data_IF_719834889305
#
_entry.id   IF_719834889305
#
_cell.length_a   1.000
_cell.length_b   1.000
_cell.length_c   1.000
_cell.angle_alpha   90.00
_cell.angle_beta   90.00
_cell.angle_gamma   90.00
#
_symmetry.space_group_name_H-M   'P 1'
#
loop_
_entity.id
_entity.type
_entity.pdbx_description
1 polymer ?
#
# COMPACT_ATOMS: atom_id res chain seq x y z
N UNK A 1 2.43 -17.79 -30.09
CA UNK A 1 3.48 -19.19 -30.14
C UNK A 1 4.78 -18.90 -29.71
N UNK A 2 5.44 -17.93 -29.69
CA UNK A 2 7.06 -17.52 -30.13
C UNK A 2 7.20 -17.34 -28.28
N UNK A 3 6.49 -17.01 -27.49
CA UNK A 3 7.26 -16.66 -25.88
C UNK A 3 7.27 -18.32 -25.47
N UNK A 4 7.33 -19.32 -25.33
CA UNK A 4 6.85 -20.68 -24.87
C UNK A 4 8.62 -20.98 -25.55
N UNK A 5 8.71 -21.08 -26.41
CA UNK A 5 10.32 -21.37 -26.88
C UNK A 5 11.60 -20.97 -26.49
N UNK A 6 11.19 -19.94 -25.50
CA UNK A 6 12.34 -19.41 -24.91
C UNK A 6 12.71 -19.43 -23.39
N UNK A 7 12.00 -20.18 -23.07
CA UNK A 7 11.55 -20.40 -21.68
C UNK A 7 12.18 -21.62 -21.43
N UNK A 8 11.80 -22.83 -22.76
CA UNK A 8 12.55 -24.12 -23.03
C UNK A 8 13.80 -24.03 -23.22
N UNK A 9 14.19 -22.96 -23.98
CA UNK A 9 15.53 -23.05 -24.46
C UNK A 9 16.60 -22.90 -23.21
N UNK A 10 15.82 -22.14 -22.34
CA UNK A 10 17.27 -21.62 -20.93
C UNK A 10 16.86 -23.01 -20.47
N UNK A 11 16.56 -23.59 -19.76
CA UNK A 11 16.46 -24.74 -19.17
C UNK A 11 16.48 -26.25 -19.88
N UNK A 12 17.41 -26.07 -21.18
CA UNK A 12 18.29 -27.14 -21.74
C UNK A 12 19.22 -26.96 -22.21
N UNK A 13 20.09 -25.49 -21.96
CA UNK A 13 21.15 -25.23 -22.35
C UNK A 13 22.23 -25.72 -20.83
N UNK A 14 21.31 -25.61 -19.38
CA UNK A 14 21.48 -25.65 -18.39
C UNK A 14 22.25 -27.57 -18.02
N UNK A 15 21.67 -28.61 -18.86
CA UNK A 15 21.83 -29.67 -18.53
C UNK A 15 23.06 -30.31 -19.36
N UNK A 16 23.83 -29.73 -20.35
CA UNK A 16 24.72 -30.37 -21.42
C UNK A 16 26.14 -29.66 -21.52
N UNK A 17 26.90 -29.32 -20.30
CA UNK A 17 28.16 -28.66 -20.73
C UNK A 17 28.89 -28.76 -19.02
N UNK A 18 29.22 -29.90 -18.35
CA UNK A 18 29.56 -29.70 -17.12
C UNK A 18 31.36 -29.86 -16.93
N UNK A 19 32.22 -29.82 -18.59
CA UNK A 19 33.34 -30.03 -18.17
C UNK A 19 34.30 -28.38 -18.71
N UNK A 20 33.68 -27.78 -19.41
CA UNK A 20 34.59 -26.65 -19.69
C UNK A 20 34.57 -25.03 -18.48
N UNK A 21 33.67 -24.97 -17.53
CA UNK A 21 32.77 -23.83 -16.93
C UNK A 21 33.61 -24.07 -15.46
N UNK A 22 34.45 -24.90 -15.16
CA UNK A 22 34.77 -24.85 -13.58
C UNK A 22 35.77 -23.98 -13.76
N UNK A 23 36.82 -23.41 -14.24
CA UNK A 23 37.72 -22.33 -13.87
C UNK A 23 37.53 -20.84 -13.57
N UNK A 24 36.02 -20.20 -13.90
CA UNK A 24 35.52 -18.75 -13.93
C UNK A 24 34.10 -18.65 -12.92
N UNK A 25 33.97 -19.61 -12.22
CA UNK A 25 32.86 -19.14 -11.18
C UNK A 25 33.50 -18.05 -10.50
N UNK A 26 33.06 -17.35 -10.52
CA UNK A 26 33.01 -16.07 -9.80
C UNK A 26 32.92 -16.86 -7.99
N UNK A 27 34.16 -16.72 -7.40
CA UNK A 27 34.21 -17.09 -6.17
C UNK A 27 33.37 -16.53 -5.11
N UNK A 28 32.33 -17.03 -4.44
CA UNK A 28 31.42 -17.10 -3.48
C UNK A 28 31.97 -16.17 -2.68
N UNK A 29 31.34 -14.81 -2.93
CA UNK A 29 31.64 -14.21 -1.47
C UNK A 29 31.52 -14.29 0.15
N UNK A 30 32.96 -14.40 0.78
CA UNK A 30 32.84 -14.74 2.11
C UNK A 30 31.66 -13.81 3.13
N UNK A 31 31.40 -14.34 4.13
CA UNK A 31 30.59 -13.34 4.54
C UNK A 31 31.13 -12.12 4.84
N UNK A 32 31.99 -11.76 5.49
CA UNK A 32 32.84 -10.91 5.23
C UNK A 32 32.65 -9.68 4.30
N UNK A 33 32.96 -10.70 2.96
CA UNK A 33 32.81 -9.34 1.93
C UNK A 33 31.42 -8.77 1.90
N UNK A 34 30.75 -9.91 2.08
CA UNK A 34 29.07 -9.57 1.70
C UNK A 34 28.62 -8.79 2.81
N UNK A 35 29.06 -8.91 4.30
CA UNK A 35 28.99 -7.40 5.28
C UNK A 35 29.27 -6.38 4.74
N UNK A 36 30.67 -6.40 4.04
CA UNK A 36 31.08 -4.86 3.78
C UNK A 36 30.15 -4.14 2.67
N UNK A 37 29.92 -5.36 1.59
CA UNK A 37 28.66 -4.57 1.00
C UNK A 37 27.62 -4.33 0.91
N UNK A 38 26.96 -4.84 2.50
CA UNK A 38 25.68 -4.35 3.27
C UNK A 38 26.55 -3.92 4.79
N UNK A 39 27.17 -2.51 4.57
CA UNK A 39 27.07 -2.27 6.06
C UNK A 39 25.74 -2.17 6.72
N UNK A 40 25.54 -2.40 8.11
CA UNK A 40 24.96 -2.09 9.01
C UNK A 40 24.12 -0.26 8.96
N UNK A 41 23.09 -0.41 8.57
CA UNK A 41 22.47 1.01 8.26
C UNK A 41 22.21 1.49 9.38
N UNK A 42 22.34 2.59 9.72
CA UNK A 42 21.24 3.15 11.33
C UNK A 42 19.83 2.93 11.72
N UNK A 43 19.92 2.84 12.20
CA UNK A 43 18.66 1.91 13.17
C UNK A 43 17.35 3.44 13.07
N UNK A 44 16.57 3.23 12.30
CA UNK A 44 15.30 4.70 12.03
C UNK A 44 13.94 3.88 11.19
N UNK A 45 13.11 4.16 11.63
CA UNK A 45 12.60 4.95 12.95
C UNK A 45 13.11 3.84 14.42
N UNK A 46 13.38 4.40 15.57
CA UNK A 46 13.64 3.60 16.19
C UNK A 46 12.31 3.96 17.50
N UNK A 47 11.27 3.39 17.65
CA UNK A 47 10.39 3.48 19.14
C UNK A 47 11.04 2.96 20.18
N UNK A 48 11.26 3.67 21.39
CA UNK A 48 11.75 3.64 22.70
C UNK A 48 10.67 3.48 23.41
N UNK A 49 11.37 2.43 24.70
CA UNK A 49 10.93 1.81 25.55
C UNK A 49 9.95 3.07 26.35
N UNK A 50 10.43 4.53 26.53
CA UNK A 50 10.14 5.74 27.00
C UNK A 50 8.31 6.34 26.16
N UNK A 51 8.62 5.38 25.36
CA UNK A 51 7.10 5.84 24.42
C UNK A 51 8.04 7.12 23.07
N UNK A 52 9.20 7.25 23.32
CA UNK A 52 9.70 8.49 22.28
C UNK A 52 10.10 7.42 20.85
N UNK A 53 10.06 8.70 19.55
CA UNK A 53 10.34 7.78 18.97
C UNK A 53 12.14 8.49 18.47
N UNK A 54 13.08 7.93 18.07
CA UNK A 54 14.31 8.39 17.12
C UNK A 54 14.25 8.05 15.77
N UNK A 55 14.67 9.13 15.02
CA UNK A 55 15.23 9.13 13.40
C UNK A 55 16.34 9.35 13.28
N UNK A 56 17.16 8.71 12.50
CA UNK A 56 18.68 8.74 12.43
C UNK A 56 18.26 8.78 10.78
N UNK A 57 19.45 9.50 9.96
CA UNK A 57 19.93 9.95 8.62
C UNK A 57 21.26 9.81 8.53
N UNK A 58 22.29 8.90 7.94
CA UNK A 58 23.43 8.82 7.32
C UNK A 58 23.82 9.83 6.31
N UNK A 59 24.03 11.06 6.45
CA UNK A 59 24.62 12.12 5.48
C UNK A 59 25.84 12.83 6.35
N UNK A 60 27.50 12.27 5.87
CA UNK A 60 28.48 13.14 6.62
C UNK A 60 28.58 14.56 5.92
N UNK A 61 27.89 14.11 4.56
CA UNK A 61 28.73 15.54 3.80
C UNK A 61 27.47 16.84 3.66
N UNK A 62 26.04 16.44 3.95
CA UNK A 62 25.38 17.28 4.13
C UNK A 62 25.70 18.20 5.22
N UNK A 63 24.93 19.51 5.03
CA UNK A 63 25.33 20.51 5.64
C UNK A 63 24.02 21.04 6.55
N UNK A 64 23.16 19.92 5.91
CA UNK A 64 21.61 20.54 7.10
C UNK A 64 20.65 19.59 6.63
N UNK A 65 20.11 18.61 7.69
CA UNK A 65 19.16 18.02 7.84
C UNK A 65 17.82 17.96 8.30
N UNK A 66 16.67 17.85 8.27
CA UNK A 66 15.47 17.79 8.85
C UNK A 66 14.57 17.06 8.73
N UNK A 67 14.00 16.81 9.87
CA UNK A 67 13.00 15.38 10.01
C UNK A 67 11.28 16.46 9.36
N UNK A 68 10.91 16.13 8.15
CA UNK A 68 9.43 15.91 7.89
C UNK A 68 8.79 15.08 8.41
N UNK A 69 7.73 14.98 9.06
CA UNK A 69 7.08 14.06 10.20
C UNK A 69 5.47 14.82 9.99
N UNK A 70 4.05 14.05 9.59
CA UNK A 70 3.43 14.24 10.06
C UNK A 70 2.79 14.73 11.54
N UNK A 71 3.75 13.94 12.47
CA UNK A 71 3.72 14.34 14.07
C UNK A 71 3.68 15.77 14.24
N UNK A 72 4.29 16.95 13.38
CA UNK A 72 4.19 17.99 13.49
C UNK A 72 3.89 19.16 12.25
N UNK A 73 3.39 20.17 12.56
CA UNK A 73 3.23 21.05 11.09
C UNK A 73 4.69 21.53 10.92
N UNK A 74 5.56 21.83 11.19
CA UNK A 74 6.87 22.35 10.58
C UNK A 74 7.60 20.90 10.97
N UNK A 75 8.84 21.37 9.86
CA UNK A 75 10.28 20.86 10.12
C UNK A 75 11.29 20.38 10.87
N UNK A 76 11.57 19.61 11.41
CA UNK A 76 12.27 19.75 12.63
C UNK A 76 13.56 19.22 12.43
N UNK A 77 14.92 20.20 12.91
CA UNK A 77 16.32 20.21 12.95
C UNK A 77 16.79 18.78 13.36
N UNK A 78 17.46 18.57 13.14
CA UNK A 78 18.21 17.15 13.40
C UNK A 78 19.76 17.72 13.40
N UNK A 79 20.16 17.13 14.57
CA UNK A 79 21.39 17.51 14.87
C UNK A 79 22.73 16.20 14.49
N UNK A 80 23.38 16.78 14.47
CA UNK A 80 24.68 15.79 13.67
C UNK A 80 25.77 15.05 14.42
N UNK A 81 25.93 14.07 14.77
CA UNK A 81 27.24 13.75 15.13
C UNK A 81 28.99 13.60 14.83
N UNK A 82 29.78 13.35 14.90
CA UNK A 82 30.95 13.08 14.75
C UNK A 82 31.15 12.08 13.32
N UNK A 83 30.57 11.44 13.12
CA UNK A 83 30.37 9.99 12.38
C UNK A 83 29.71 10.62 10.97
N UNK A 84 28.89 11.44 11.52
CA UNK A 84 28.13 12.13 10.51
C UNK A 84 26.72 11.56 10.05
N UNK A 85 26.17 11.02 11.13
CA UNK A 85 24.88 10.39 11.80
C UNK A 85 24.17 11.61 11.99
N UNK A 86 23.02 12.17 11.45
CA UNK A 86 21.70 13.16 11.70
C UNK A 86 20.79 12.23 12.65
N UNK A 87 20.60 12.90 14.06
CA UNK A 87 19.30 11.93 14.87
C UNK A 87 18.58 13.31 14.94
N UNK A 88 17.27 13.00 15.48
CA UNK A 88 16.57 13.83 16.51
C UNK A 88 15.44 12.64 17.63
N UNK A 89 15.44 12.80 18.29
CA UNK A 89 14.71 12.13 19.23
C UNK A 89 13.23 13.21 19.66
N UNK A 90 11.55 12.49 19.40
CA UNK A 90 10.63 13.58 19.38
C UNK A 90 9.42 11.90 20.19
N UNK A 91 8.93 12.96 20.83
CA UNK A 91 7.58 12.59 21.40
C UNK A 91 6.35 12.71 20.75
N UNK A 92 5.41 11.61 19.93
CA UNK A 92 4.42 11.58 19.06
C UNK A 92 3.35 11.73 19.96
N UNK A 93 2.34 12.56 19.29
CA UNK A 93 1.42 12.98 20.05
C UNK A 93 0.39 12.01 20.31
N UNK A 94 0.12 10.56 19.69
CA UNK A 94 -0.67 9.49 20.08
C UNK A 94 0.01 8.20 19.42
N UNK A 95 -0.17 7.11 19.81
CA UNK A 95 0.37 5.75 18.67
C UNK A 95 -0.34 6.06 17.64
N UNK A 96 0.21 5.60 16.31
CA UNK A 96 -0.44 5.96 15.33
C UNK A 96 0.44 5.55 14.20
N UNK A 97 0.43 5.58 13.42
CA UNK A 97 1.34 5.05 12.11
C UNK A 97 1.69 6.70 11.41
N UNK A 98 2.58 7.41 11.43
CA UNK A 98 3.34 9.24 10.86
C UNK A 98 3.90 8.71 9.69
N UNK A 99 3.37 9.12 8.45
CA UNK A 99 4.60 9.55 6.91
C UNK A 99 5.73 10.41 7.67
N UNK A 100 6.84 10.01 7.22
CA UNK A 100 8.07 10.85 7.57
C UNK A 100 8.88 10.63 5.85
N UNK A 101 9.96 11.99 6.02
CA UNK A 101 10.99 11.86 4.69
C UNK A 101 12.02 13.13 5.82
N UNK A 102 12.81 12.70 5.19
CA UNK A 102 14.08 13.60 5.70
C UNK A 102 14.58 14.89 4.38
N UNK A 103 14.66 16.01 4.99
CA UNK A 103 15.03 16.90 3.92
C UNK A 103 16.04 17.48 4.52
N UNK A 104 17.14 16.52 3.41
CA UNK A 104 18.82 16.76 2.89
C UNK A 104 18.82 18.20 2.09
N UNK A 105 19.76 19.17 2.78
CA UNK A 105 20.25 20.20 2.07
C UNK A 105 18.85 20.96 0.79
N UNK A 106 17.69 20.66 1.45
CA UNK A 106 16.82 20.81 0.89
C UNK A 106 15.80 19.96 -0.47
N UNK A 107 16.47 18.96 -0.44
CA UNK A 107 15.72 17.94 -1.11
C UNK A 107 14.99 16.93 -0.14
N UNK A 108 14.10 16.24 -0.51
CA UNK A 108 13.15 15.10 0.28
C UNK A 108 13.43 13.86 0.08
N UNK A 109 14.02 13.09 1.11
CA UNK A 109 14.66 11.96 0.67
C UNK A 109 13.94 10.68 1.52
N UNK A 110 12.95 9.79 1.29
CA UNK A 110 13.15 8.58 1.68
C UNK A 110 13.94 8.08 2.69
N UNK A 111 13.42 7.61 3.74
CA UNK A 111 14.22 6.79 5.11
C UNK A 111 14.75 5.49 4.03
N UNK A 112 16.38 5.61 3.70
CA UNK A 112 16.81 3.72 3.11
C UNK A 112 16.80 3.21 4.19
N UNK A 113 16.57 2.99 5.39
CA UNK A 113 17.35 1.94 6.56
C UNK A 113 15.08 1.67 6.61
N UNK A 114 13.90 2.14 6.47
CA UNK A 114 13.01 1.83 6.82
C UNK A 114 12.38 0.98 5.50
N UNK A 115 12.08 -0.29 5.32
CA UNK A 115 11.46 -0.86 3.80
C UNK A 115 9.51 -0.39 4.14
N UNK A 116 9.49 0.38 5.53
CA UNK A 116 7.42 0.98 5.16
C UNK A 116 7.34 2.33 4.46
N UNK A 117 7.31 2.15 3.31
CA UNK A 117 6.76 3.14 2.39
C UNK A 117 5.28 3.52 2.16
N UNK A 118 4.93 4.59 2.01
CA UNK A 118 3.51 5.17 1.92
C UNK A 118 3.32 4.81 0.33
N UNK A 119 2.10 4.26 -0.08
CA UNK A 119 1.90 3.96 -0.91
C UNK A 119 1.43 4.83 -1.96
N UNK A 120 2.08 6.04 -2.23
CA UNK A 120 1.34 7.20 -2.56
C UNK A 120 2.14 7.71 -4.05
N UNK A 121 1.29 8.39 -5.11
CA UNK A 121 1.79 9.11 -5.93
C UNK A 121 2.31 10.64 -6.29
N UNK A 122 2.05 11.34 -5.46
CA UNK A 122 2.42 12.39 -5.44
C UNK A 122 3.94 12.86 -4.31
N UNK A 123 3.46 11.55 -3.35
CA UNK A 123 5.39 11.69 -2.44
C UNK A 123 5.47 10.64 -2.28
N UNK A 124 6.81 10.38 -1.79
CA UNK A 124 7.49 9.35 -1.30
C UNK A 124 7.64 9.44 0.18
N UNK A 125 7.05 9.03 1.23
CA UNK A 125 7.49 8.83 2.61
C UNK A 125 7.86 7.61 3.07
N UNK A 126 8.19 7.41 4.61
CA UNK A 126 8.75 6.28 4.96
C UNK A 126 7.61 6.45 5.93
N UNK A 127 7.09 5.39 6.73
CA UNK A 127 6.44 5.15 8.06
C UNK A 127 6.97 5.13 9.23
N UNK A 128 6.23 5.67 9.75
CA UNK A 128 6.82 5.40 11.22
C UNK A 128 5.44 4.77 11.97
N UNK A 129 5.89 3.17 12.20
CA UNK A 129 4.49 2.87 12.79
C UNK A 129 4.89 2.60 14.44
N UNK A 130 4.23 3.78 15.25
CA UNK A 130 4.52 3.86 16.69
C UNK A 130 3.15 3.31 17.70
N UNK A 131 3.36 2.09 18.21
CA UNK A 131 2.55 1.58 19.18
C UNK A 131 2.39 2.00 20.79
N UNK A 132 1.26 2.17 20.94
CA UNK A 132 0.89 2.17 22.10
C UNK A 132 1.45 0.72 23.43
N UNK A 133 1.23 1.13 24.77
CA UNK A 133 1.71 0.19 25.37
C UNK A 133 0.53 -1.34 25.62
N UNK A 134 -0.93 -1.13 24.85
CA UNK A 134 -1.86 -1.90 24.42
C UNK A 134 -2.19 -2.18 23.52
N UNK A 135 -2.04 -3.27 22.65
CA UNK A 135 -1.99 -3.43 21.30
C UNK A 135 -3.76 -2.74 20.97
N UNK A 136 -3.85 -1.86 19.74
CA UNK A 136 -5.13 -1.18 19.82
C UNK A 136 -5.78 -1.79 18.52
N UNK A 137 -7.00 -1.72 18.10
CA UNK A 137 -8.02 -2.26 17.01
C UNK A 137 -6.83 -2.29 15.46
N UNK A 138 -6.53 -1.38 15.23
CA UNK A 138 -5.73 -1.71 14.29
C UNK A 138 -4.33 -2.19 14.29
N UNK A 139 -4.07 -3.00 15.66
CA UNK A 139 -2.47 -3.93 15.75
C UNK A 139 -2.81 -5.11 15.45
N UNK A 140 -2.15 -5.86 14.24
CA UNK A 140 -1.47 -7.59 14.42
C UNK A 140 -2.12 -7.63 15.96
N UNK A 141 -3.34 -8.64 16.44
CA UNK A 141 -3.51 -9.33 17.12
C UNK A 141 -3.55 -10.62 16.82
N UNK A 142 -3.30 -11.96 17.35
CA UNK A 142 -3.46 -13.60 17.49
C UNK A 142 -4.87 -13.67 17.18
N UNK A 143 -5.63 -13.85 16.31
CA UNK A 143 -6.91 -14.29 15.76
C UNK A 143 -6.69 -14.71 14.20
N UNK A 144 -7.35 -15.29 13.58
CA UNK A 144 -7.97 -16.03 12.54
C UNK A 144 -7.57 -14.31 11.39
N UNK A 145 -6.27 -14.78 10.99
CA UNK A 145 -6.49 -13.71 10.00
C UNK A 145 -6.94 -13.83 8.19
N UNK A 146 -7.57 -13.00 7.32
CA UNK A 146 -7.54 -12.68 6.46
C UNK A 146 -6.87 -12.71 5.22
N UNK A 147 -7.11 -12.58 3.94
CA UNK A 147 -5.87 -12.62 2.72
C UNK A 147 -6.12 -11.35 2.11
N UNK A 148 -5.46 -10.74 1.46
CA UNK A 148 -4.87 -9.23 0.69
C UNK A 148 -4.34 -10.07 -0.47
N UNK A 149 -5.15 -9.94 -1.35
CA UNK A 149 -5.19 -10.41 -3.03
C UNK A 149 -5.07 -9.24 -3.95
N UNK A 150 -3.40 -9.17 -4.45
CA UNK A 150 -3.37 -8.29 -6.04
C UNK A 150 -4.10 -8.70 -7.15
N UNK A 151 -5.16 -8.07 -7.58
CA UNK A 151 -5.52 -8.29 -8.51
C UNK A 151 -6.08 -7.41 -10.15
N UNK A 152 -5.74 -7.93 -11.15
CA UNK A 152 -6.11 -6.56 -12.09
C UNK A 152 -6.93 -7.03 -13.20
N UNK A 153 -7.61 -5.99 -13.73
CA UNK A 153 -9.17 -6.29 -14.64
C UNK A 153 -8.63 -5.22 -15.81
N UNK A 154 -8.91 -5.72 -17.46
CA UNK A 154 -8.53 -5.02 -18.67
C UNK A 154 -9.99 -3.44 -18.47
N UNK A 155 -9.73 -2.12 -18.05
CA UNK A 155 -10.99 -1.20 -18.44
C UNK A 155 -10.82 -1.34 -19.72
N UNK A 156 -11.89 -1.23 -20.29
CA UNK A 156 -12.33 -0.70 -21.95
C UNK A 156 -13.01 0.27 -21.61
N UNK A 157 -12.93 1.17 -20.36
CA UNK A 157 -13.48 2.59 -20.27
C UNK A 157 -12.26 3.64 -20.32
N UNK A 158 -10.78 2.88 -19.84
CA UNK A 158 -9.43 3.76 -20.09
C UNK A 158 -8.58 3.07 -21.09
N UNK A 159 -9.25 1.92 -21.34
CA UNK A 159 -8.09 1.20 -22.68
C UNK A 159 -6.96 0.44 -22.06
N UNK A 160 -6.59 0.19 -21.24
CA UNK A 160 -5.67 -0.59 -19.91
C UNK A 160 -5.71 -1.46 -19.02
N UNK A 161 -5.00 -2.10 -18.51
CA UNK A 161 -5.19 -3.24 -17.30
C UNK A 161 -5.02 -2.31 -16.19
N UNK A 162 -6.04 -2.81 -15.44
CA UNK A 162 -6.07 -1.89 -13.66
C UNK A 162 -5.82 -2.19 -12.90
N UNK A 163 -5.10 -2.45 -11.75
CA UNK A 163 -5.32 -3.17 -10.75
C UNK A 163 -6.36 -2.62 -9.42
N UNK A 164 -6.06 -3.33 -8.69
CA UNK A 164 -7.07 -3.34 -7.18
C UNK A 164 -6.62 -4.50 -5.94
N UNK A 165 -7.08 -4.04 -5.04
CA UNK A 165 -6.47 -5.07 -3.64
C UNK A 165 -8.03 -5.65 -3.30
N UNK A 166 -8.15 -7.10 -3.23
CA UNK A 166 -9.17 -7.44 -2.59
C UNK A 166 -8.82 -8.26 -1.04
N UNK A 167 -9.30 -7.89 -0.26
CA UNK A 167 -9.04 -8.29 1.16
C UNK A 167 -10.50 -9.20 1.13
N UNK A 168 -10.15 -10.87 1.51
CA UNK A 168 -11.29 -11.67 1.76
C UNK A 168 -11.49 -11.77 3.32
N UNK A 169 -11.88 -12.45 3.79
CA UNK A 169 -11.83 -12.58 5.58
C UNK A 169 -11.59 -13.93 5.61
N UNK A 170 -10.82 -14.56 7.01
CA UNK A 170 -10.29 -15.43 7.73
C UNK A 170 -11.60 -16.86 7.02
N UNK A 171 -11.12 -17.68 6.81
CA UNK A 171 -11.68 -19.17 6.06
C UNK A 171 -12.58 -18.56 4.99
N UNK A 172 -12.32 -17.76 4.21
CA UNK A 172 -12.90 -17.60 2.94
C UNK A 172 -12.10 -18.76 2.08
N UNK A 173 -14.21 -19.71 1.67
CA UNK A 173 -13.54 -20.16 0.21
C UNK A 173 -14.02 -20.18 -1.27
N UNK A 174 -13.61 -20.11 -2.13
CA UNK A 174 -13.89 -19.50 -3.28
C UNK A 174 -15.17 -20.97 -4.11
N UNK A 175 -14.86 -21.80 -3.04
CA UNK A 175 -15.50 -22.84 -3.86
C UNK A 175 -16.69 -23.63 -2.90
N UNK A 176 -16.97 -22.58 -1.47
CA UNK A 176 -17.85 -22.84 -0.70
C UNK A 176 -19.17 -22.24 -0.68
N UNK A 177 -19.87 -22.29 -0.20
CA UNK A 177 -21.52 -22.05 -0.46
C UNK A 177 -21.79 -20.81 0.50
N UNK A 178 -21.02 -20.15 1.17
CA UNK A 178 -21.11 -18.93 1.98
C UNK A 178 -20.93 -17.72 0.95
N UNK A 179 -21.85 -16.82 0.51
CA UNK A 179 -21.57 -15.09 -0.02
C UNK A 179 -21.47 -14.65 1.32
N UNK A 180 -20.63 -13.32 0.90
CA UNK A 180 -20.27 -12.12 1.61
C UNK A 180 -20.72 -10.95 0.85
N UNK A 181 -21.09 -10.54 2.44
CA UNK A 181 -21.13 -8.63 1.49
C UNK A 181 -20.10 -7.79 1.50
N UNK A 182 -20.51 -6.75 0.32
CA UNK A 182 -19.44 -5.95 -0.32
C UNK A 182 -18.83 -4.73 0.05
N UNK A 183 -17.58 -4.35 0.92
CA UNK A 183 -17.57 -2.81 0.84
C UNK A 183 -16.62 -2.38 -0.23
N UNK A 184 -16.53 -1.56 -0.73
CA UNK A 184 -15.79 -1.06 -2.11
C UNK A 184 -15.22 0.53 -1.32
N UNK A 185 -14.04 0.28 -1.35
CA UNK A 185 -13.44 1.17 -0.36
C UNK A 185 -12.23 1.91 -0.75
N UNK A 186 -12.64 3.65 -1.25
CA UNK A 186 -11.95 4.05 -2.43
C UNK A 186 -10.73 5.28 -1.63
N UNK A 187 -9.51 5.24 -1.76
CA UNK A 187 -8.62 5.82 -1.63
C UNK A 187 -8.86 7.58 -2.04
N UNK A 188 -8.26 8.72 -1.44
CA UNK A 188 -7.84 9.88 -1.58
C UNK A 188 -7.15 10.14 -2.94
N UNK A 189 -7.09 11.73 -3.01
CA UNK A 189 -6.27 12.10 -4.13
C UNK A 189 -4.88 11.74 -3.68
N UNK A 190 -3.90 11.25 -4.97
CA UNK A 190 -2.44 10.43 -4.73
C UNK A 190 -2.17 9.84 -4.36
N UNK A 191 -3.11 9.03 -3.54
CA UNK A 191 -3.27 7.54 -2.54
C UNK A 191 -3.48 6.37 -4.00
N UNK A 192 -2.88 5.26 -3.50
CA UNK A 192 -3.80 4.03 -4.59
C UNK A 192 -3.99 2.88 -4.18
N UNK A 193 -4.55 1.63 -4.59
CA UNK A 193 -5.11 0.82 -3.90
C UNK A 193 -4.42 -0.07 -3.09
N UNK A 194 -3.55 0.47 -2.68
CA UNK A 194 -2.23 -0.24 -1.53
C UNK A 194 -2.92 0.69 0.01
N UNK A 195 -3.38 1.85 -0.58
CA UNK A 195 -2.78 2.62 0.89
C UNK A 195 -4.11 2.19 2.27
N UNK A 196 -5.29 1.32 2.22
CA UNK A 196 -5.74 0.77 3.05
C UNK A 196 -5.72 -0.15 3.03
N UNK A 197 -4.90 -0.61 3.03
CA UNK A 197 -4.21 -1.96 4.00
C UNK A 197 -3.33 -1.32 4.06
N UNK A 198 -1.91 -0.86 3.36
CA UNK A 198 -0.74 -0.71 4.16
C UNK A 198 -0.80 0.51 5.03
N UNK A 199 -1.33 1.25 5.15
CA UNK A 199 -1.69 2.59 5.89
C UNK A 199 -2.88 2.30 6.78
N UNK A 200 -4.09 2.22 6.09
CA UNK A 200 -5.25 2.06 7.15
C UNK A 200 -5.46 0.71 7.86
N UNK A 201 -4.54 -0.37 7.37
CA UNK A 201 -4.61 -1.62 8.42
C UNK A 201 -6.09 -1.78 8.39
N UNK A 202 -6.66 -2.36 7.12
CA UNK A 202 -8.02 -2.63 7.22
C UNK A 202 -8.25 -4.04 7.28
N UNK A 203 -7.58 -4.31 6.55
CA UNK A 203 -7.44 -6.41 6.53
C UNK A 203 -7.40 -6.35 8.78
N UNK A 204 -6.68 -5.65 9.00
CA UNK A 204 -5.82 -5.85 10.34
C UNK A 204 -7.19 -5.46 11.77
N UNK A 205 -7.92 -4.21 11.41
CA UNK A 205 -9.07 -3.46 11.92
C UNK A 205 -10.31 -4.76 11.55
N UNK A 206 -10.59 -5.53 10.45
CA UNK A 206 -11.41 -6.25 10.17
C UNK A 206 -11.60 -7.50 10.81
N UNK A 207 -10.11 -8.02 10.91
CA UNK A 207 -9.56 -9.05 11.50
C UNK A 207 -9.96 -9.55 12.97
N UNK A 208 -10.02 -8.51 13.57
CA UNK A 208 -9.90 -8.06 14.95
C UNK A 208 -11.23 -7.94 15.37
N UNK A 209 -12.09 -7.20 14.47
CA UNK A 209 -13.27 -6.93 14.77
C UNK A 209 -14.46 -8.04 14.50
N UNK A 210 -13.86 -8.91 13.43
CA UNK A 210 -14.87 -10.16 13.51
C UNK A 210 -14.43 -11.18 13.91
N UNK A 211 -13.29 -11.38 14.47
CA UNK A 211 -12.85 -12.48 15.70
C UNK A 211 -13.59 -11.96 17.42
N UNK A 212 -14.12 -10.78 17.41
CA UNK A 212 -14.61 -10.32 18.30
C UNK A 212 -16.38 -10.31 18.57
N UNK A 213 -16.90 -10.65 17.06
CA UNK A 213 -18.08 -10.56 17.16
C UNK A 213 -18.78 -8.68 16.47
N UNK A 214 -17.88 -8.10 16.70
CA UNK A 214 -18.32 -7.08 15.97
C UNK A 214 -18.50 -6.25 14.91
N UNK A 215 -17.76 -7.04 14.35
CA UNK A 215 -18.21 -7.09 12.34
C UNK A 215 -18.27 -8.20 12.12
N UNK A 216 -18.97 -8.33 10.46
CA UNK A 216 -19.64 -9.25 9.84
C UNK A 216 -18.50 -9.43 9.00
N UNK A 217 -18.02 -10.92 8.13
CA UNK A 217 -17.33 -11.14 7.29
C UNK A 217 -17.59 -10.60 6.76
N UNK A 218 -16.87 -10.06 5.85
CA UNK A 218 -17.06 -8.95 4.48
C UNK A 218 -15.90 -9.23 3.58
N UNK A 219 -16.24 -8.95 1.90
CA UNK A 219 -14.90 -8.74 1.20
C UNK A 219 -14.79 -7.26 0.56
N UNK A 220 -13.59 -7.10 1.21
CA UNK A 220 -13.67 -5.52 0.90
C UNK A 220 -12.39 -5.39 -0.18
N UNK A 221 -13.02 -4.96 -1.38
CA UNK A 221 -12.40 -4.15 -2.47
C UNK A 221 -11.61 -2.68 -2.56
N UNK A 222 -10.78 -2.98 -3.04
CA UNK A 222 -10.00 -1.42 -2.74
C UNK A 222 -9.45 -1.27 -4.57
N UNK A 223 -10.77 -0.81 -5.05
CA UNK A 223 -9.82 -0.12 -6.73
C UNK A 223 -8.65 0.97 -6.78
N UNK A 224 -8.26 1.01 -7.66
CA UNK A 224 -7.32 2.64 -7.70
C UNK A 224 -8.03 3.29 -8.66
N UNK A 225 -8.72 4.09 -7.66
CA UNK A 225 -9.89 4.90 -8.41
C UNK A 225 -9.57 6.20 -8.81
N UNK A 226 -7.82 5.77 -9.18
CA UNK A 226 -7.33 7.67 -9.84
C UNK A 226 -6.68 6.66 -11.24
N UNK A 227 -7.14 7.08 -12.85
CA UNK A 227 -6.44 6.54 -13.91
C UNK A 227 -5.50 7.64 -14.24
N UNK A 228 -5.69 8.20 -14.06
CA UNK A 228 -5.40 10.07 -14.50
C UNK A 228 -3.82 9.97 -14.43
N UNK A 229 -2.87 9.80 -14.03
CA UNK A 229 -1.76 9.86 -14.13
C UNK A 229 -0.72 8.41 -15.44
N UNK A 230 -1.87 7.75 -15.24
CA UNK A 230 -1.27 6.39 -16.39
C UNK A 230 -1.85 7.33 -18.17
N UNK A 231 -3.27 8.00 -17.64
CA UNK A 231 -3.71 8.39 -18.76
C UNK A 231 -2.69 9.70 -19.37
N UNK A 232 -2.46 10.67 -18.37
CA UNK A 232 -1.74 11.72 -19.31
C UNK A 232 -0.43 11.12 -19.63
N UNK A 233 -0.12 10.07 -18.89
CA UNK A 233 1.89 9.56 -19.57
C UNK A 233 1.15 8.93 -21.00
N UNK A 234 0.00 8.76 -20.85
CA UNK A 234 -0.41 7.97 -22.61
C UNK A 234 -0.87 9.20 -23.42
N UNK A 235 -1.09 10.66 -23.17
CA UNK A 235 -1.34 11.78 -23.91
C UNK A 235 -3.74 11.38 -23.81
N UNK A 236 -4.06 10.52 -22.98
CA UNK A 236 -5.13 10.55 -23.12
C UNK A 236 -6.33 11.24 -22.05
N UNK A 237 -5.33 12.09 -21.44
CA UNK A 237 -6.37 12.49 -20.17
C UNK A 237 -4.90 14.34 -20.01
N UNK A 238 -5.73 15.13 -19.86
CA UNK A 238 -5.50 16.53 -19.25
C UNK A 238 -5.52 16.44 -17.53
N UNK A 239 -4.95 17.42 -16.85
CA UNK A 239 -5.23 17.81 -16.05
C UNK A 239 -6.05 18.17 -14.87
N UNK A 240 -7.44 19.11 -16.17
CA UNK A 240 -8.36 19.33 -16.03
C UNK A 240 -9.38 18.05 -15.43
N UNK A 241 -9.03 16.67 -16.40
CA UNK A 241 -9.97 15.76 -16.34
C UNK A 241 -10.23 14.96 -14.71
N UNK A 242 -8.92 15.16 -13.92
CA UNK A 242 -8.97 14.25 -12.95
C UNK A 242 -10.30 14.82 -11.73
N UNK A 243 -10.73 15.69 -12.10
CA UNK A 243 -11.89 16.34 -10.81
C UNK A 243 -13.44 15.68 -11.36
N UNK A 244 -13.43 14.78 -12.80
CA UNK A 244 -14.32 14.29 -12.94
C UNK A 244 -14.81 13.31 -12.38
N UNK A 245 -16.07 12.78 -11.77
CA UNK A 245 -16.35 11.72 -11.15
C UNK A 245 -17.10 10.16 -12.17
N UNK A 246 -17.07 11.04 -13.55
CA UNK A 246 -17.95 9.86 -14.30
C UNK A 246 -17.28 8.93 -14.82
N UNK A 247 -15.87 8.93 -14.94
CA UNK A 247 -15.07 7.83 -15.52
C UNK A 247 -14.87 6.65 -13.84
N UNK A 248 -14.99 7.39 -13.08
CA UNK A 248 -14.97 6.31 -11.77
C UNK A 248 -16.40 5.79 -11.48
N UNK A 249 -17.17 6.46 -11.75
CA UNK A 249 -18.61 6.35 -11.38
C UNK A 249 -19.10 4.76 -12.51
N UNK A 250 -18.08 5.27 -14.18
CA UNK A 250 -18.84 4.10 -15.06
C UNK A 250 -17.21 2.61 -14.76
N UNK A 251 -16.40 3.23 -14.70
CA UNK A 251 -15.47 1.89 -14.01
C UNK A 251 -16.00 1.35 -13.18
N UNK A 252 -16.32 1.88 -11.98
CA UNK A 252 -17.17 1.14 -10.86
C UNK A 252 -18.15 0.10 -10.73
N UNK A 253 -19.28 0.54 -11.96
CA UNK A 253 -20.53 -0.12 -11.93
C UNK A 253 -20.07 -0.84 -13.38
N UNK A 254 -19.94 -0.67 -14.47
CA UNK A 254 -19.52 -1.16 -15.73
C UNK A 254 -17.99 -2.46 -15.52
N UNK A 255 -17.43 -2.20 -14.70
CA UNK A 255 -16.20 -3.18 -14.46
C UNK A 255 -15.69 -3.58 -13.39
N UNK A 256 -15.32 -3.13 -12.29
CA UNK A 256 -14.62 -3.42 -11.28
C UNK A 256 -16.42 -4.18 -10.27
N UNK A 257 -17.65 -3.83 -10.56
CA UNK A 257 -18.48 -4.65 -9.75
C UNK A 257 -18.81 -6.21 -10.37
N UNK A 258 -18.83 -5.83 -11.92
CA UNK A 258 -19.18 -7.38 -12.15
C UNK A 258 -17.74 -7.83 -12.16
N UNK A 259 -16.72 -7.66 -12.12
CA UNK A 259 -15.06 -8.34 -11.83
C UNK A 259 -15.61 -9.25 -10.76
N UNK A 260 -15.79 -8.40 -9.56
CA UNK A 260 -15.84 -8.91 -8.22
C UNK A 260 -16.66 -10.69 -8.54
N UNK A 261 -18.19 -9.99 -9.11
CA UNK A 261 -19.17 -10.76 -8.97
C UNK A 261 -19.36 -11.90 -9.42
N UNK A 262 -18.06 -11.84 -10.62
CA UNK A 262 -17.87 -13.00 -11.60
C UNK A 262 -16.37 -13.75 -10.72
N UNK A 263 -15.93 -13.06 -10.00
CA UNK A 263 -14.49 -14.10 -9.16
C UNK A 263 -14.37 -14.41 -7.99
N UNK A 264 -15.38 -13.68 -7.07
CA UNK A 264 -15.77 -13.70 -5.48
C UNK A 264 -17.12 -14.45 -5.15
N UNK A 265 -17.33 -15.01 -4.20
CA UNK A 265 -18.43 -15.47 -3.34
C UNK A 265 -18.95 -14.32 -2.86
N UNK A 266 -19.69 -13.78 -3.38
CA UNK A 266 -20.61 -12.57 -3.25
C UNK A 266 -22.29 -12.15 -3.43
N UNK A 267 -22.38 -11.52 -2.14
CA UNK A 267 -24.17 -11.06 -2.29
C UNK A 267 -24.30 -9.96 -3.47
N UNK A 268 -24.86 -10.49 -4.52
CA UNK A 268 -25.52 -9.33 -5.61
C UNK A 268 -26.74 -7.87 -5.57
N UNK A 269 -26.90 -8.61 -4.57
CA UNK A 269 -28.39 -7.23 -4.32
C UNK A 269 -27.44 -5.94 -3.42
N UNK A 270 -28.12 -4.84 -3.68
CA UNK A 270 -27.67 -3.49 -3.39
C UNK A 270 -27.60 -3.91 -1.24
N UNK A 271 -28.56 -4.20 -0.65
CA UNK A 271 -28.57 -4.51 0.61
C UNK A 271 -26.89 -5.29 1.04
N UNK A 272 -26.75 -5.81 0.33
CA UNK A 272 -25.46 -6.36 1.24
C UNK A 272 -24.09 -5.68 0.07
N UNK A 273 -24.15 -4.44 -0.77
CA UNK A 273 -23.00 -3.80 -1.20
C UNK A 273 -22.99 -1.86 -0.52
N UNK A 274 -21.95 -1.80 0.06
CA UNK A 274 -21.33 -0.46 0.79
C UNK A 274 -20.19 0.10 -0.30
N UNK A 275 -20.33 1.34 -0.52
CA UNK A 275 -19.66 2.13 -0.98
C UNK A 275 -18.79 3.27 -0.44
N UNK A 276 -17.68 3.54 0.10
CA UNK A 276 -17.30 4.02 1.28
C UNK A 276 -15.71 4.69 0.79
N UNK A 277 -15.20 5.65 0.96
CA UNK A 277 -14.41 6.91 0.17
C UNK A 277 -14.06 7.49 1.00
N UNK A 278 -12.47 8.14 0.77
CA UNK A 278 -11.86 9.25 1.69
C UNK A 278 -11.47 10.27 1.13
N UNK A 279 -11.64 11.50 1.19
CA UNK A 279 -11.40 13.02 0.46
C UNK A 279 -11.66 12.82 -0.43
N UNK A 280 -10.52 12.82 -2.14
CA UNK A 280 -11.34 12.61 -3.09
C UNK A 280 -12.19 11.40 -3.41
N UNK A 281 -11.52 10.25 -2.85
CA UNK A 281 -12.70 9.05 -3.11
C UNK A 281 -13.62 9.12 -2.66
N UNK A 282 -14.09 9.87 -1.16
CA UNK A 282 -15.39 10.45 -0.66
C UNK A 282 -16.10 11.16 -1.67
N UNK A 283 -15.77 11.81 -2.69
CA UNK A 283 -16.65 12.74 -3.53
C UNK A 283 -17.12 12.05 -4.65
N UNK A 284 -15.88 10.93 -4.89
CA UNK A 284 -15.96 10.10 -6.12
C UNK A 284 -17.30 9.07 -5.99
N UNK A 285 -17.31 8.36 -4.54
CA UNK A 285 -18.18 7.43 -3.96
C UNK A 285 -19.64 8.42 -3.40
N UNK A 286 -19.87 9.36 -3.03
CA UNK A 286 -21.11 10.17 -3.07
C UNK A 286 -21.85 10.17 -4.29
N UNK A 287 -20.86 10.76 -5.27
CA UNK A 287 -21.37 10.72 -7.08
C UNK A 287 -22.26 9.68 -7.24
N UNK A 288 -20.93 8.46 -7.08
CA UNK A 288 -21.66 7.31 -7.54
C UNK A 288 -22.81 6.42 -6.57
N UNK A 289 -22.79 6.76 -5.41
CA UNK A 289 -23.29 5.54 -4.63
C UNK A 289 -24.90 6.52 -4.58
N UNK A 290 -24.68 7.93 -4.38
CA UNK A 290 -26.27 8.17 -4.74
C UNK A 290 -26.93 8.65 -5.89
N UNK A 291 -26.37 8.46 -6.70
CA UNK A 291 -26.19 8.83 -8.31
C UNK A 291 -27.21 7.35 -8.38
N UNK A 292 -27.14 6.22 -7.99
CA UNK A 292 -27.24 4.71 -8.32
C UNK A 292 -27.58 3.88 -6.79
N UNK A 293 -28.65 4.44 -6.34
CA UNK A 293 -29.64 3.61 -4.98
C UNK A 293 -29.59 2.36 -4.93
N UNK A 294 -30.02 1.31 -6.41
CA UNK A 294 -30.20 0.79 -6.55
C UNK A 294 -29.27 -0.37 -6.56
N UNK A 295 -27.79 -0.27 -6.81
CA UNK A 295 -26.18 -0.52 -6.33
C UNK A 295 -26.04 -0.80 -5.16
N UNK A 296 -26.43 0.56 -4.04
CA UNK A 296 -25.87 0.93 -2.97
C UNK A 296 -26.30 1.18 -2.27
N UNK A 297 -26.65 0.33 -0.89
CA UNK A 297 -27.60 1.16 0.31
C UNK A 297 -26.58 1.69 1.26
N UNK A 298 -25.55 1.27 0.93
CA UNK A 298 -24.90 1.96 2.04
C UNK A 298 -23.73 2.91 1.40
N UNK A 299 -23.48 4.22 1.69
CA UNK A 299 -22.77 4.84 1.31
C UNK A 299 -22.35 6.00 2.36
N UNK A 300 -20.57 5.90 2.52
CA UNK A 300 -19.77 6.67 3.77
C UNK A 300 -18.75 7.28 2.63
N UNK A 301 -19.16 8.52 3.13
CA UNK A 301 -17.61 9.58 3.11
C UNK A 301 -17.05 9.78 3.89
N UNK A 302 -15.86 9.82 4.25
CA UNK A 302 -15.06 10.56 5.12
C UNK A 302 -13.74 11.24 5.10
#
# INVERSE_FOLDING_TARGET
MKKIFLIIAIATCVLFNDQTYAQDRPRALTGRQLAAMFPPGVKSPECNSDGTVTFRFQAPNASKVDLNCQMFEENKAMTKDEKGVWSITVTPPAPDIYPYCFVVDGIQVTDPNNVSIFPNEGFKNSLADVRGAVPDFQDMQDVPHGKISYRYYHSKNVGFDRPLCVYTPAGYDPKGKEDYPVLYLVHGMTDTYETWFKVGRINMILDNLIAQGLAKKMIVVMPYANPYPEMMRRGLATRMDMMGTDLFTKEILNEVVPFIEANYRVRPEAGSRAIAGFSLGGRQILACGLGNPDKFNYVCAF
#
